data_IF_058046873223
#
_entry.id   IF_058046873223
#
_cell.length_a   1.000
_cell.length_b   1.000
_cell.length_c   1.000
_cell.angle_alpha   90.00
_cell.angle_beta   90.00
_cell.angle_gamma   90.00
#
_symmetry.space_group_name_H-M   'P 1'
#
loop_
_entity.id
_entity.type
_entity.pdbx_description
1 polymer ?
#
# COMPACT_ATOMS: atom_id res chain seq x y z
N UNK A 1 10.22 13.98 29.90
CA UNK A 1 9.07 13.84 28.70
C UNK A 1 9.39 13.89 27.51
N UNK A 2 8.14 13.73 26.53
CA UNK A 2 9.11 13.98 24.84
C UNK A 2 9.43 15.00 24.64
N UNK A 3 10.33 15.72 23.93
CA UNK A 3 10.13 16.67 23.18
C UNK A 3 9.93 16.76 21.93
N UNK A 4 9.71 18.23 21.50
CA UNK A 4 8.84 18.14 20.25
C UNK A 4 10.07 17.43 19.06
N UNK A 5 11.21 17.42 19.26
CA UNK A 5 11.94 16.79 18.04
C UNK A 5 11.74 15.47 18.11
N UNK A 6 11.70 14.91 18.94
CA UNK A 6 11.40 13.45 19.08
C UNK A 6 9.85 13.48 18.46
N UNK A 7 9.05 13.75 18.51
CA UNK A 7 7.67 13.92 17.99
C UNK A 7 7.31 14.51 16.75
N UNK A 8 8.43 15.43 16.32
CA UNK A 8 8.29 15.67 14.58
C UNK A 8 9.19 14.63 14.06
N UNK A 9 10.34 13.99 14.63
CA UNK A 9 10.93 12.54 13.73
C UNK A 9 9.78 11.54 13.70
N UNK A 10 8.85 11.22 14.84
CA UNK A 10 8.04 9.98 14.70
C UNK A 10 6.96 10.32 13.86
N UNK A 11 6.24 11.22 13.81
CA UNK A 11 5.17 12.42 12.79
C UNK A 11 5.52 12.01 11.10
N UNK A 12 7.21 12.33 11.30
CA UNK A 12 7.85 12.29 9.80
C UNK A 12 8.34 10.85 9.38
N UNK A 13 8.47 10.04 9.74
CA UNK A 13 8.62 8.59 9.76
C UNK A 13 6.53 8.08 9.13
N UNK A 14 5.91 8.80 9.74
CA UNK A 14 4.72 8.04 9.47
C UNK A 14 4.00 8.43 7.43
N UNK A 15 4.40 10.01 7.73
CA UNK A 15 4.49 10.67 6.70
C UNK A 15 5.28 10.67 5.17
N UNK A 16 6.49 10.51 5.87
CA UNK A 16 7.46 9.77 4.66
C UNK A 16 6.71 8.52 3.59
N UNK A 17 5.99 7.90 4.53
CA UNK A 17 5.48 6.34 4.10
C UNK A 17 4.51 6.90 2.40
N UNK A 18 3.93 8.78 2.40
CA UNK A 18 3.93 9.20 1.14
C UNK A 18 4.64 9.15 0.46
N UNK A 19 5.96 8.99 0.71
CA UNK A 19 6.91 9.05 -0.75
C UNK A 19 6.78 8.28 -1.77
N UNK A 20 5.77 7.25 -1.82
CA UNK A 20 6.12 6.32 -2.76
C UNK A 20 5.45 6.98 -3.98
N UNK A 21 4.69 7.55 -3.65
CA UNK A 21 3.80 8.79 -5.10
C UNK A 21 4.78 9.17 -6.00
N UNK A 22 6.22 9.14 -5.75
CA UNK A 22 6.96 9.92 -6.19
C UNK A 22 8.40 9.00 -6.39
N UNK A 23 8.70 8.69 -5.34
CA UNK A 23 9.79 7.43 -5.93
C UNK A 23 9.48 6.27 -5.47
N UNK A 24 9.47 4.82 -6.14
CA UNK A 24 9.46 3.51 -6.24
C UNK A 24 9.78 3.11 -4.81
N UNK A 25 9.18 2.34 -4.26
CA UNK A 25 9.36 1.58 -2.93
C UNK A 25 9.60 2.81 -1.80
N UNK A 26 9.09 4.55 -1.96
CA UNK A 26 9.57 5.15 -1.36
C UNK A 26 8.36 5.16 0.62
N UNK A 27 7.70 3.99 -0.13
CA UNK A 27 6.68 3.58 1.76
C UNK A 27 7.54 3.18 2.54
N UNK A 28 8.85 2.55 1.87
CA UNK A 28 9.64 1.75 2.95
C UNK A 28 11.04 2.89 3.43
N UNK A 29 11.22 2.98 1.99
CA UNK A 29 12.69 3.99 1.85
C UNK A 29 12.95 4.88 2.97
N UNK A 30 11.55 5.63 3.21
CA UNK A 30 11.30 7.42 3.84
C UNK A 30 11.43 6.70 5.56
N UNK A 31 10.18 5.96 6.31
CA UNK A 31 10.39 5.39 6.63
C UNK A 31 11.81 4.62 7.65
N UNK A 32 11.90 4.26 7.02
CA UNK A 32 13.51 2.94 6.90
C UNK A 32 14.63 4.24 7.29
N UNK A 33 14.92 5.49 6.32
CA UNK A 33 16.14 6.15 6.62
C UNK A 33 16.09 6.72 8.09
N UNK A 34 14.48 7.52 7.89
CA UNK A 34 14.13 8.15 10.04
C UNK A 34 14.11 7.47 10.82
N UNK A 35 13.99 6.37 10.98
CA UNK A 35 14.05 5.28 11.81
C UNK A 35 15.71 5.05 12.17
N UNK A 36 16.16 4.39 11.14
CA UNK A 36 17.59 3.77 11.22
C UNK A 36 18.75 5.14 11.83
N UNK A 37 18.32 6.38 11.49
CA UNK A 37 19.01 7.45 12.09
C UNK A 37 19.08 7.69 13.57
N UNK A 38 17.65 7.41 13.76
CA UNK A 38 16.76 7.90 15.31
C UNK A 38 16.54 6.62 16.65
N UNK A 39 16.55 5.44 15.89
CA UNK A 39 16.23 4.20 16.37
C UNK A 39 16.90 4.11 18.24
N UNK A 40 18.18 4.71 18.25
CA UNK A 40 18.86 4.57 19.17
C UNK A 40 18.71 5.22 19.96
N UNK A 41 18.11 6.56 20.04
CA UNK A 41 18.24 8.22 20.37
C UNK A 41 16.77 8.13 21.50
N UNK A 42 15.89 7.22 20.85
CA UNK A 42 14.53 7.72 21.78
C UNK A 42 13.61 6.06 21.39
N UNK A 43 13.17 5.56 22.39
CA UNK A 43 12.43 4.64 22.62
C UNK A 43 10.95 4.94 21.86
N UNK A 44 10.25 6.26 22.01
CA UNK A 44 9.13 6.41 21.45
C UNK A 44 9.28 6.29 19.71
N UNK A 45 10.55 7.05 18.68
CA UNK A 45 11.14 6.80 17.72
C UNK A 45 11.31 5.50 17.33
N UNK A 46 11.95 4.63 18.36
CA UNK A 46 11.76 2.84 17.79
C UNK A 46 10.57 2.45 17.59
N UNK A 47 9.65 2.99 18.50
CA UNK A 47 8.21 2.24 18.67
C UNK A 47 7.63 2.51 17.17
N UNK A 48 7.53 3.82 16.25
CA UNK A 48 6.63 4.27 15.76
C UNK A 48 7.61 3.99 14.43
N UNK A 49 8.91 4.03 14.58
CA UNK A 49 9.47 3.42 13.10
C UNK A 49 8.84 1.99 13.02
N UNK A 50 9.19 0.99 13.77
CA UNK A 50 8.70 -0.46 14.10
C UNK A 50 7.57 -0.74 13.23
N UNK A 51 6.66 0.65 13.99
CA UNK A 51 5.40 0.34 13.43
C UNK A 51 4.76 0.73 12.30
N UNK A 52 5.68 1.66 11.36
CA UNK A 52 4.89 2.16 10.56
C UNK A 52 6.05 1.19 9.51
N UNK A 53 7.00 0.50 9.21
CA UNK A 53 7.48 -0.56 8.69
C UNK A 53 6.50 -1.90 8.66
N UNK A 54 6.76 -1.84 9.85
CA UNK A 54 5.67 -3.33 10.02
C UNK A 54 3.93 -3.44 9.30
N UNK A 55 3.51 -1.83 9.14
CA UNK A 55 2.31 -1.83 8.87
C UNK A 55 2.39 -1.68 6.84
N UNK A 56 3.76 -1.09 6.52
CA UNK A 56 3.71 -1.00 5.42
C UNK A 56 4.17 -2.24 4.25
N UNK A 57 5.08 -3.12 5.21
CA UNK A 57 5.61 -4.47 4.46
C UNK A 57 3.90 -5.37 4.65
N UNK A 58 3.05 -5.31 5.79
CA UNK A 58 1.99 -5.93 5.87
C UNK A 58 1.15 -5.82 4.98
N UNK A 59 1.14 -4.32 3.95
CA UNK A 59 0.11 -4.35 3.38
C UNK A 59 1.19 -4.47 1.75
N UNK A 60 1.97 -4.65 1.95
CA UNK A 60 2.50 -5.20 0.62
C UNK A 60 2.61 -6.26 0.67
N UNK A 61 2.51 -7.44 1.55
CA UNK A 61 2.45 -8.86 1.56
C UNK A 61 0.78 -8.73 1.30
N UNK A 62 -0.83 -8.62 2.00
CA UNK A 62 -1.70 -7.83 1.57
C UNK A 62 -2.31 -7.80 0.03
N UNK A 63 -1.63 -6.81 -0.71
CA UNK A 63 -1.41 -6.27 -1.93
C UNK A 63 -1.15 -7.57 -3.05
N UNK A 64 0.33 -8.32 -3.04
CA UNK A 64 1.06 -9.65 -3.12
C UNK A 64 0.07 -10.57 -3.32
N UNK A 65 -0.87 -10.84 -2.32
CA UNK A 65 -1.88 -12.21 -2.26
C UNK A 65 -3.06 -11.85 -3.19
N UNK A 66 -3.56 -10.43 -2.70
CA UNK A 66 -4.33 -9.92 -4.04
C UNK A 66 -4.13 -9.52 -5.62
N UNK A 67 -2.89 -9.44 -6.05
CA UNK A 67 -2.30 -9.64 -6.82
C UNK A 67 -2.38 -10.61 -7.57
N UNK A 68 -1.63 -11.91 -6.72
CA UNK A 68 -1.32 -13.14 -7.11
C UNK A 68 -3.07 -13.67 -7.77
N UNK A 69 -4.05 -13.70 -6.74
CA UNK A 69 -5.34 -14.33 -6.95
C UNK A 69 -6.44 -13.71 -8.15
N UNK A 70 -5.80 -12.38 -8.79
CA UNK A 70 -6.74 -11.40 -9.50
C UNK A 70 -5.81 -11.57 -11.09
N UNK A 71 -4.32 -11.63 -11.13
CA UNK A 71 -3.51 -11.49 -12.19
C UNK A 71 -3.58 -12.46 -13.13
N UNK A 72 -3.33 -13.93 -12.88
CA UNK A 72 -3.36 -15.10 -13.66
C UNK A 72 -4.66 -14.76 -14.03
N UNK A 73 -5.87 -14.54 -13.78
CA UNK A 73 -7.69 -14.58 -13.98
C UNK A 73 -7.50 -13.46 -15.46
N UNK A 74 -6.70 -12.14 -15.54
CA UNK A 74 -6.58 -10.89 -16.22
C UNK A 74 -5.93 -11.64 -17.49
N UNK A 75 -4.96 -12.26 -17.28
CA UNK A 75 -4.12 -12.63 -17.88
C UNK A 75 -4.68 -13.54 -18.79
N UNK A 76 -4.58 -15.17 -18.57
CA UNK A 76 -5.76 -16.34 -19.36
C UNK A 76 -6.89 -15.41 -20.09
N UNK A 77 -7.69 -14.38 -19.20
CA UNK A 77 -8.54 -13.65 -20.36
C UNK A 77 -8.23 -12.99 -21.32
N UNK A 78 -6.86 -12.21 -21.28
CA UNK A 78 -6.65 -11.43 -22.70
C UNK A 78 -6.09 -12.01 -23.53
N UNK A 79 -4.99 -13.17 -22.86
CA UNK A 79 -4.58 -14.18 -24.38
C UNK A 79 -5.30 -15.33 -24.73
N UNK A 80 -6.33 -15.63 -23.69
CA UNK A 80 -7.69 -16.66 -24.37
C UNK A 80 -8.48 -15.77 -25.28
N UNK A 81 -8.36 -14.18 -25.21
CA UNK A 81 -9.35 -13.19 -26.21
C UNK A 81 -8.15 -12.95 -27.57
N UNK A 82 -7.17 -13.35 -27.72
CA UNK A 82 -5.69 -12.46 -28.66
C UNK A 82 -5.98 -14.16 -29.51
N UNK A 83 -6.90 -13.88 -30.46
CA UNK A 83 -6.35 -14.72 -31.71
C UNK A 83 -4.82 -14.26 -32.23
N UNK A 84 -4.13 -15.24 -32.03
CA UNK A 84 -2.61 -15.16 -32.58
C UNK A 84 -2.36 -14.43 -33.96
N UNK A 85 -2.26 -13.32 -34.03
CA UNK A 85 -1.86 -12.51 -35.17
C UNK A 85 -2.96 -12.99 -36.64
N UNK A 86 -4.23 -12.17 -36.49
CA UNK A 86 -4.83 -11.05 -37.68
C UNK A 86 -4.69 -9.65 -37.54
N UNK A 87 -3.77 -8.79 -38.60
CA UNK A 87 -3.61 -8.15 -38.70
C UNK A 87 -4.61 -7.11 -39.94
N UNK A 88 -5.66 -6.81 -39.42
CA UNK A 88 -6.48 -5.82 -40.13
C UNK A 88 -6.84 -4.38 -39.17
N UNK A 89 -6.04 -3.00 -39.64
CA UNK A 89 -6.04 -2.19 -39.01
C UNK A 89 -7.67 -1.79 -38.43
N UNK A 90 -7.11 -0.61 -37.24
CA UNK A 90 -7.54 -0.41 -36.45
C UNK A 90 -9.00 0.49 -36.96
N UNK A 91 -9.88 0.18 -37.91
CA UNK A 91 -11.27 0.07 -38.48
C UNK A 91 -12.20 0.04 -37.71
N UNK A 92 -12.49 -1.31 -36.73
CA UNK A 92 -13.71 -1.48 -36.30
C UNK A 92 -14.03 -2.20 -34.81
N UNK A 93 -13.22 -1.31 -34.05
CA UNK A 93 -13.19 -1.54 -32.47
C UNK A 93 -14.69 -1.18 -31.92
N UNK A 94 -15.67 -2.38 -32.04
CA UNK A 94 -16.69 -1.69 -31.78
C UNK A 94 -17.17 -2.72 -30.15
N UNK A 95 -16.81 -2.35 -28.70
CA UNK A 95 -16.90 -2.98 -27.88
C UNK A 95 -18.62 -3.00 -27.49
N UNK A 96 -18.60 -4.21 -28.31
CA UNK A 96 -19.88 -5.15 -28.08
C UNK A 96 -20.42 -5.38 -26.32
N UNK A 97 -20.61 -4.79 -25.38
CA UNK A 97 -20.92 -4.96 -24.41
C UNK A 97 -21.47 -6.34 -23.96
N UNK A 98 -21.39 -7.49 -24.20
CA UNK A 98 -22.20 -8.98 -23.46
C UNK A 98 -22.33 -8.89 -22.79
N UNK A 99 -22.81 -9.92 -22.05
CA UNK A 99 -23.04 -10.30 -20.62
C UNK A 99 -21.43 -10.80 -20.16
N UNK A 100 -21.32 -9.25 -18.79
CA UNK A 100 -19.54 -9.79 -18.29
C UNK A 100 -19.29 -11.38 -17.78
N UNK A 101 -17.99 -11.68 -18.16
CA UNK A 101 -18.34 -12.80 -17.60
C UNK A 101 -17.80 -13.07 -15.96
N UNK A 102 -18.09 -13.64 -15.33
CA UNK A 102 -18.18 -14.42 -13.68
C UNK A 102 -17.17 -13.33 -13.55
N UNK A 103 -15.32 -13.97 -13.76
CA UNK A 103 -14.17 -13.22 -14.07
C UNK A 103 -14.17 -11.86 -13.58
N UNK A 104 -15.01 -11.33 -14.35
CA UNK A 104 -14.93 -9.92 -14.47
C UNK A 104 -15.55 -9.12 -13.28
N UNK A 105 -16.74 -9.44 -12.51
CA UNK A 105 -17.25 -9.57 -11.65
C UNK A 105 -16.60 -9.63 -10.47
N UNK A 106 -15.91 -10.67 -10.19
CA UNK A 106 -14.72 -11.40 -9.14
C UNK A 106 -13.51 -10.12 -9.23
N UNK A 107 -12.57 -10.53 -10.12
CA UNK A 107 -11.72 -9.20 -10.46
C UNK A 107 -12.43 -7.44 -10.18
N UNK A 108 -13.65 -6.97 -10.93
CA UNK A 108 -14.14 -5.49 -10.28
C UNK A 108 -14.27 -5.74 -9.07
N UNK A 109 -15.06 -6.91 -8.46
CA UNK A 109 -15.09 -7.08 -6.83
C UNK A 109 -13.72 -6.55 -5.95
N UNK A 110 -12.78 -7.51 -6.65
CA UNK A 110 -11.71 -7.48 -5.74
C UNK A 110 -10.63 -6.33 -6.08
N UNK A 111 -10.70 -5.09 -7.06
CA UNK A 111 -10.67 -4.07 -7.53
C UNK A 111 -11.34 -3.16 -6.15
N UNK A 112 -12.41 -2.73 -6.50
CA UNK A 112 -12.98 -2.00 -5.24
C UNK A 112 -12.26 -2.58 -4.18
N UNK A 113 -12.26 -3.25 -3.67
CA UNK A 113 -11.62 -3.66 -2.46
C UNK A 113 -10.47 -3.25 -2.27
N UNK A 114 -9.68 -3.19 -3.03
CA UNK A 114 -8.44 -3.00 -3.20
C UNK A 114 -8.25 -1.52 -3.26
N UNK A 115 -9.02 -0.83 -3.75
CA UNK A 115 -9.12 0.56 -3.58
C UNK A 115 -9.71 1.23 -2.57
N UNK A 116 -10.87 0.56 -1.71
CA UNK A 116 -11.34 0.94 -0.27
C UNK A 116 -10.29 0.86 0.47
N UNK A 117 -9.62 -0.26 0.79
CA UNK A 117 -8.27 -0.56 1.67
C UNK A 117 -7.03 0.69 1.06
N UNK A 118 -7.11 0.72 -0.12
CA UNK A 118 -5.81 1.86 0.57
C UNK A 118 -6.30 3.22 0.48
N UNK A 119 -7.46 3.69 0.51
CA UNK A 119 -8.02 5.16 0.60
C UNK A 119 -8.16 4.55 3.31
N UNK A 120 -8.67 3.52 3.52
CA UNK A 120 -8.22 3.40 4.51
C UNK A 120 -6.91 3.20 5.05
N UNK A 121 -6.14 2.89 3.96
CA UNK A 121 -4.44 3.10 4.76
C UNK A 121 -3.99 4.49 4.58
N UNK A 122 -4.44 5.38 3.25
CA UNK A 122 -4.33 6.73 3.81
C UNK A 122 -4.71 7.39 4.68
N UNK A 123 -5.52 6.75 5.54
CA UNK A 123 -6.41 7.67 6.46
C UNK A 123 -5.76 7.24 7.95
N UNK A 124 -5.38 6.08 7.92
CA UNK A 124 -4.51 5.19 8.84
C UNK A 124 -2.93 6.20 9.13
N UNK A 125 -2.27 6.00 7.78
CA UNK A 125 -1.09 6.82 8.21
C UNK A 125 -1.38 8.33 8.56
N UNK A 126 -2.60 9.00 8.16
CA UNK A 126 -2.80 10.58 8.97
C UNK A 126 -2.65 10.20 10.37
N UNK A 127 -3.71 9.66 10.59
CA UNK A 127 -4.13 9.02 12.21
C UNK A 127 -2.62 8.88 12.87
N UNK A 128 -2.29 8.04 12.23
CA UNK A 128 -0.50 7.70 12.96
C UNK A 128 0.01 8.99 12.86
N UNK A 129 0.34 9.71 12.23
CA UNK A 129 0.84 11.05 12.33
C UNK A 129 0.97 11.97 12.96
N UNK A 130 -0.84 12.18 13.43
CA UNK A 130 -1.78 12.95 14.30
C UNK A 130 -1.19 12.33 15.43
N UNK A 131 -1.04 11.18 16.09
CA UNK A 131 -0.72 10.67 17.37
C UNK A 131 0.46 10.46 17.33
N UNK A 132 1.23 10.28 16.86
CA UNK A 132 3.00 10.91 17.02
C UNK A 132 2.83 12.40 17.39
N UNK A 133 2.27 13.06 16.93
CA UNK A 133 2.61 14.60 16.96
C UNK A 133 1.85 14.98 18.31
N UNK A 134 1.16 14.46 19.05
CA UNK A 134 0.54 14.81 20.16
C UNK A 134 1.74 13.51 21.62
N UNK A 135 1.93 13.27 20.88
CA UNK A 135 2.91 12.14 21.75
C UNK A 135 2.33 11.23 22.29
N UNK A 136 1.61 10.08 21.39
CA UNK A 136 0.74 9.02 21.82
C UNK A 136 1.60 7.42 20.82
N UNK A 137 1.46 6.72 21.46
CA UNK A 137 1.73 5.40 20.17
C UNK A 137 1.06 5.50 19.44
N UNK A 138 0.68 4.90 18.12
CA UNK A 138 -0.36 4.54 17.27
C UNK A 138 0.23 2.82 17.00
N UNK A 139 -0.62 1.88 16.79
CA UNK A 139 -0.83 0.59 17.04
C UNK A 139 -1.57 0.66 15.75
N UNK A 140 -0.76 0.43 13.92
CA UNK A 140 -1.84 0.19 13.28
C UNK A 140 -3.03 -1.12 12.88
N UNK A 141 -4.06 -0.99 12.61
CA UNK A 141 -4.94 -1.93 12.77
C UNK A 141 -4.43 -2.60 11.62
N UNK A 142 -4.03 -4.30 11.59
CA UNK A 142 -4.26 -5.58 10.63
C UNK A 142 -2.57 -5.57 10.44
N UNK A 143 -1.90 -5.23 11.22
CA UNK A 143 -0.09 -5.04 11.28
C UNK A 143 0.24 -6.09 11.64
N UNK A 144 1.12 -7.37 10.82
CA UNK A 144 1.64 -7.82 11.35
C UNK A 144 3.14 -7.59 11.82
N UNK A 145 3.63 -8.13 12.84
CA UNK A 145 4.81 -7.33 13.28
C UNK A 145 6.25 -8.67 13.31
N UNK A 146 6.79 -7.94 12.16
CA UNK A 146 7.80 -8.40 11.72
C UNK A 146 9.33 -8.09 12.50
N UNK A 147 9.41 -7.27 12.84
CA UNK A 147 10.40 -5.93 13.50
C UNK A 147 9.87 -5.86 14.90
N UNK A 148 10.68 -6.76 16.01
CA UNK A 148 10.22 -6.50 17.41
C UNK A 148 10.64 -5.90 17.97
#
# INVERSE_FOLDING_TARGET
MLDNHQKNIATFIHLSTFSRFVIPFGNFIGPLVLWIINKDKSEFIDKHGKQALNFQISILLYAIILGTLTIPFFIFKIFSGMDFIDFHGFHDFHISLGKPSPLLYIGGGLGIIAVLAFIVELALIVIASLKARDGELYKYPFTINFLK
#
